data_IF_674173046774
#
_entry.id   IF_674173046774
#
_cell.length_a   1.000
_cell.length_b   1.000
_cell.length_c   1.000
_cell.angle_alpha   90.00
_cell.angle_beta   90.00
_cell.angle_gamma   90.00
#
_symmetry.space_group_name_H-M   'P 1'
#
loop_
_entity.id
_entity.type
_entity.pdbx_description
1 polymer ?
#
# COMPACT_ATOMS: atom_id res chain seq x y z
N UNK A 1 83.35 -20.96 -22.95
CA UNK A 1 82.60 -21.47 -21.84
C UNK A 1 81.67 -20.54 -21.67
N UNK A 2 80.49 -20.43 -21.72
CA UNK A 2 79.19 -19.43 -21.51
C UNK A 2 78.48 -20.40 -20.77
N UNK A 3 77.88 -19.98 -19.53
CA UNK A 3 77.15 -20.65 -18.91
C UNK A 3 75.81 -19.66 -18.95
N UNK A 4 74.70 -20.47 -19.76
CA UNK A 4 73.08 -19.50 -19.31
C UNK A 4 72.60 -20.16 -18.48
N UNK A 5 72.32 -18.99 -17.82
CA UNK A 5 71.60 -18.59 -16.53
C UNK A 5 69.95 -18.98 -16.89
N UNK A 6 68.98 -19.80 -16.89
CA UNK A 6 67.39 -20.05 -17.14
C UNK A 6 66.73 -19.07 -16.14
N UNK A 7 66.05 -18.18 -15.94
CA UNK A 7 65.59 -17.24 -14.68
C UNK A 7 63.89 -18.07 -15.01
N UNK A 8 63.33 -18.76 -14.40
CA UNK A 8 62.15 -18.91 -14.38
C UNK A 8 61.13 -18.11 -13.16
N UNK A 9 60.39 -17.70 -13.82
CA UNK A 9 60.03 -16.31 -13.58
C UNK A 9 58.36 -17.17 -12.87
N UNK A 10 58.41 -17.62 -12.03
CA UNK A 10 56.91 -18.07 -10.90
C UNK A 10 56.03 -16.53 -11.13
N UNK A 11 54.84 -16.87 -12.00
CA UNK A 11 53.94 -15.87 -11.97
C UNK A 11 52.80 -16.32 -10.72
N UNK A 12 52.52 -16.51 -9.46
CA UNK A 12 51.82 -15.66 -8.87
C UNK A 12 50.72 -15.30 -9.17
N UNK A 13 49.44 -15.91 -9.79
CA UNK A 13 48.18 -15.62 -9.70
C UNK A 13 47.54 -15.63 -8.79
N UNK A 14 47.14 -14.21 -8.04
CA UNK A 14 46.20 -13.74 -6.84
C UNK A 14 45.02 -13.69 -7.66
N UNK A 15 44.31 -14.86 -7.71
CA UNK A 15 42.93 -14.87 -7.59
C UNK A 15 41.47 -14.02 -6.76
N UNK A 16 42.02 -12.99 -7.15
CA UNK A 16 41.05 -11.85 -6.24
C UNK A 16 39.78 -12.33 -6.20
N UNK A 17 39.37 -13.21 -5.44
CA UNK A 17 37.62 -13.52 -4.36
C UNK A 17 37.04 -12.11 -4.42
N UNK A 18 36.26 -11.79 -5.21
CA UNK A 18 35.17 -11.32 -5.62
C UNK A 18 34.18 -11.99 -4.43
N UNK A 19 34.21 -11.47 -2.97
CA UNK A 19 33.09 -11.61 -2.23
C UNK A 19 31.55 -10.79 -2.71
N UNK A 20 31.07 -11.20 -3.78
CA UNK A 20 29.57 -10.72 -3.72
C UNK A 20 29.03 -10.72 -2.28
N UNK A 21 28.94 -9.97 -1.93
CA UNK A 21 28.07 -9.22 -0.49
C UNK A 21 26.40 -9.61 -0.74
N UNK A 22 26.18 -10.68 -0.83
CA UNK A 22 24.93 -10.50 -0.62
C UNK A 22 24.19 -9.36 -0.29
N UNK A 23 23.44 -8.73 -1.05
CA UNK A 23 23.06 -7.88 -0.21
C UNK A 23 21.31 -8.63 0.68
N UNK A 24 21.26 -8.85 1.93
CA UNK A 24 20.20 -8.95 3.09
C UNK A 24 19.50 -8.55 2.17
N UNK A 25 18.26 -9.68 1.71
CA UNK A 25 16.81 -9.68 1.53
C UNK A 25 15.82 -8.59 2.52
N UNK A 26 15.27 -7.68 1.85
CA UNK A 26 14.05 -7.47 2.58
C UNK A 26 13.30 -8.12 4.17
N UNK A 27 12.94 -9.57 3.55
CA UNK A 27 12.91 -10.70 4.60
C UNK A 27 13.96 -10.16 5.72
N UNK A 28 15.21 -10.70 5.59
CA UNK A 28 16.53 -11.32 6.36
C UNK A 28 16.34 -9.83 7.21
N UNK A 29 16.12 -8.41 6.79
CA UNK A 29 16.45 -7.47 7.39
C UNK A 29 14.85 -7.49 8.07
N UNK A 30 13.70 -7.75 7.90
CA UNK A 30 13.10 -7.74 8.58
C UNK A 30 12.69 -8.85 9.99
N UNK A 31 13.19 -9.47 9.88
CA UNK A 31 13.40 -11.06 10.68
C UNK A 31 14.58 -10.66 11.80
N UNK A 32 15.68 -9.76 11.46
CA UNK A 32 16.75 -9.58 12.09
C UNK A 32 16.40 -7.95 13.06
N UNK A 33 15.40 -7.23 12.36
CA UNK A 33 14.93 -6.03 13.40
C UNK A 33 13.42 -6.90 13.93
N UNK A 34 12.69 -7.67 14.08
CA UNK A 34 11.72 -8.07 14.66
C UNK A 34 10.59 -7.08 14.55
N UNK A 35 10.38 -6.94 13.42
CA UNK A 35 9.11 -5.68 13.72
C UNK A 35 8.84 -5.31 11.53
N UNK A 36 7.82 -5.39 10.99
CA UNK A 36 8.02 -4.74 9.85
C UNK A 36 6.83 -3.79 9.96
N UNK A 37 8.01 -2.84 8.83
CA UNK A 37 7.63 -1.05 8.35
C UNK A 37 7.09 -1.40 7.63
N UNK A 38 5.35 -0.99 7.89
CA UNK A 38 4.95 -0.86 6.85
C UNK A 38 4.09 0.92 7.17
N UNK A 39 4.35 1.27 5.43
CA UNK A 39 3.88 2.87 4.75
C UNK A 39 2.40 2.73 5.31
N UNK A 40 1.87 3.52 5.69
CA UNK A 40 0.56 3.69 5.52
C UNK A 40 -0.06 5.39 5.58
N UNK A 41 -0.86 5.70 5.20
CA UNK A 41 -1.36 6.99 5.31
C UNK A 41 -1.57 7.60 6.64
N UNK A 42 -1.39 9.13 7.03
CA UNK A 42 -1.45 9.46 8.08
C UNK A 42 -2.89 9.40 8.76
N UNK A 43 -3.98 8.73 8.21
CA UNK A 43 -4.64 8.56 8.59
C UNK A 43 -6.38 9.06 8.14
N UNK A 44 -6.85 7.58 7.33
CA UNK A 44 -8.36 7.58 6.41
C UNK A 44 -8.99 6.75 7.63
N UNK A 45 -10.53 6.91 8.31
CA UNK A 45 -11.06 6.06 9.24
C UNK A 45 -11.32 4.67 8.30
N UNK A 46 -11.41 3.53 8.38
CA UNK A 46 -11.25 2.12 7.92
C UNK A 46 -10.22 1.74 6.85
N UNK A 47 -9.32 2.26 6.49
CA UNK A 47 -8.14 2.34 5.82
C UNK A 47 -6.69 1.81 6.98
N UNK A 48 -6.44 3.11 7.37
CA UNK A 48 -5.13 3.37 8.18
C UNK A 48 -5.49 4.23 9.11
N UNK A 49 -5.93 4.23 10.30
CA UNK A 49 -6.03 5.53 11.34
C UNK A 49 -5.75 4.96 12.80
N UNK A 50 -4.97 5.66 13.59
CA UNK A 50 -4.86 5.77 15.31
C UNK A 50 -6.19 5.77 15.79
N UNK A 51 -6.40 5.15 16.73
CA UNK A 51 -7.46 5.05 17.59
C UNK A 51 -6.88 6.50 18.67
N UNK A 52 -7.85 6.77 20.05
CA UNK A 52 -7.83 7.03 20.80
C UNK A 52 -6.97 6.92 21.35
N UNK A 53 -6.38 5.48 21.71
CA UNK A 53 -5.25 4.59 22.39
C UNK A 53 -3.65 4.85 21.75
N UNK A 54 -4.05 5.08 20.21
CA UNK A 54 -2.60 5.33 19.59
C UNK A 54 -2.50 4.03 18.96
N UNK A 55 -3.85 3.22 19.00
CA UNK A 55 -3.26 1.63 17.96
C UNK A 55 -4.01 2.01 16.61
N UNK A 56 -3.03 1.74 16.14
CA UNK A 56 -3.43 1.53 14.45
C UNK A 56 -4.37 0.30 13.62
N UNK A 57 -5.57 0.57 13.18
CA UNK A 57 -6.70 0.07 12.89
C UNK A 57 -6.66 0.65 11.23
N UNK A 58 -7.33 -0.62 10.33
CA UNK A 58 -8.26 -0.78 9.45
C UNK A 58 -7.78 -1.45 8.16
N UNK A 59 -8.22 -1.66 7.19
CA UNK A 59 -7.77 -2.24 5.88
C UNK A 59 -6.63 -2.94 5.97
N UNK A 60 -5.94 -1.79 5.33
CA UNK A 60 -4.59 -1.46 4.97
C UNK A 60 -3.44 -1.83 6.17
N UNK A 61 -3.96 -1.87 7.29
CA UNK A 61 -3.30 -2.53 8.70
C UNK A 61 -3.41 -3.50 9.03
N UNK A 62 -4.41 -4.23 9.35
CA UNK A 62 -5.08 -5.47 8.75
C UNK A 62 -3.75 -6.49 8.26
N UNK A 63 -3.73 -5.74 6.45
CA UNK A 63 -3.07 -6.65 5.82
C UNK A 63 -1.39 -6.28 5.88
N UNK A 64 -1.11 -5.08 6.60
CA UNK A 64 0.25 -5.11 7.58
C UNK A 64 0.04 -6.40 8.84
N UNK A 65 -0.41 -6.11 9.48
CA UNK A 65 -1.02 -7.19 10.62
C UNK A 65 -0.25 -8.68 9.66
N UNK A 66 -1.01 -9.27 8.21
CA UNK A 66 -1.22 -10.39 7.77
C UNK A 66 0.14 -10.74 7.84
N UNK A 67 0.33 -9.44 6.99
CA UNK A 67 2.31 -10.03 6.10
C UNK A 67 3.38 -10.01 8.05
N UNK A 68 3.40 -9.31 8.63
CA UNK A 68 4.09 -9.20 10.26
C UNK A 68 3.73 -10.58 10.86
N UNK A 69 2.27 -11.08 10.50
CA UNK A 69 2.01 -13.17 11.22
C UNK A 69 2.67 -13.53 10.21
N UNK A 70 2.75 -13.85 8.86
CA UNK A 70 3.24 -14.49 7.80
C UNK A 70 5.13 -14.30 8.51
N UNK A 71 5.57 -13.53 8.33
CA UNK A 71 7.32 -13.08 8.37
C UNK A 71 7.50 -13.48 9.64
N UNK A 72 6.77 -12.84 10.70
CA UNK A 72 7.32 -12.99 12.48
C UNK A 72 6.69 -13.94 12.87
N UNK A 73 5.59 -14.56 12.85
CA UNK A 73 4.58 -15.55 13.72
C UNK A 73 3.97 -14.49 14.41
N UNK A 74 3.78 -13.20 14.53
CA UNK A 74 2.88 -12.06 15.25
C UNK A 74 2.66 -10.74 14.68
N UNK A 75 1.18 -10.82 14.13
CA UNK A 75 0.76 -9.92 13.64
C UNK A 75 0.67 -8.31 14.27
N UNK A 76 1.17 -8.37 15.65
CA UNK A 76 1.60 -7.08 16.36
C UNK A 76 2.68 -6.54 16.25
N UNK A 77 3.50 -7.32 15.72
CA UNK A 77 5.03 -6.90 15.43
C UNK A 77 4.81 -5.60 14.34
N UNK A 78 4.13 -5.10 13.89
CA UNK A 78 4.09 -3.82 12.55
C UNK A 78 4.60 -2.63 13.05
N UNK A 79 5.34 -1.61 12.64
CA UNK A 79 5.57 -0.17 13.14
C UNK A 79 4.98 0.08 11.81
N UNK A 80 3.73 1.12 12.01
CA UNK A 80 3.79 2.17 11.09
C UNK A 80 4.59 3.55 10.53
N UNK A 81 4.88 3.44 9.07
CA UNK A 81 5.58 5.06 9.19
C UNK A 81 4.03 5.66 7.76
N UNK A 82 4.00 5.95 8.81
CA UNK A 82 2.84 7.49 8.30
C UNK A 82 3.36 8.13 7.17
N UNK A 83 2.78 8.66 5.75
CA UNK A 83 3.25 8.78 4.99
C UNK A 83 2.39 10.19 3.87
N UNK A 84 2.33 10.91 3.27
CA UNK A 84 1.52 11.80 2.90
C UNK A 84 1.41 10.91 0.61
N UNK A 85 0.26 11.62 0.44
CA UNK A 85 0.83 11.17 -1.04
C UNK A 85 1.84 11.71 -2.06
N UNK A 86 2.59 12.27 -1.52
CA UNK A 86 3.70 12.74 -1.83
C UNK A 86 4.83 12.33 -1.22
N UNK A 87 5.44 11.47 -0.54
CA UNK A 87 6.57 11.08 0.23
C UNK A 87 6.32 9.81 0.65
N UNK A 88 5.36 8.69 0.31
CA UNK A 88 5.04 7.28 -0.22
C UNK A 88 5.94 6.83 -0.15
N UNK A 89 6.35 7.11 -2.03
CA UNK A 89 7.41 5.96 -2.64
C UNK A 89 8.83 6.26 -2.28
N UNK A 90 8.73 7.67 -1.67
CA UNK A 90 10.29 7.80 -1.45
C UNK A 90 10.49 7.30 -0.30
N UNK A 91 9.68 7.11 0.79
CA UNK A 91 9.80 6.44 2.14
C UNK A 91 9.84 4.51 1.62
N UNK A 92 9.24 4.15 0.64
CA UNK A 92 9.26 2.87 0.39
C UNK A 92 10.32 2.38 -0.47
N UNK A 93 10.97 3.55 -1.40
CA UNK A 93 12.43 3.36 -2.35
C UNK A 93 13.66 3.17 -1.39
N UNK A 94 13.66 4.56 -0.24
CA UNK A 94 14.68 4.72 0.55
C UNK A 94 14.91 3.46 1.77
N UNK A 95 13.78 2.69 1.64
CA UNK A 95 13.86 1.68 2.87
C UNK A 95 13.67 1.75 4.12
N UNK A 96 13.39 3.46 3.97
CA UNK A 96 12.43 4.18 5.46
C UNK A 96 11.23 2.82 5.51
N UNK A 97 10.54 2.30 4.75
CA UNK A 97 9.59 1.04 4.99
C UNK A 97 9.80 -0.59 3.97
N UNK A 98 9.58 -1.38 4.63
CA UNK A 98 9.27 -2.40 3.71
C UNK A 98 8.67 -3.07 2.87
N UNK A 99 7.47 -2.41 2.70
CA UNK A 99 5.94 -2.81 2.41
C UNK A 99 5.13 -1.31 2.35
N UNK A 100 4.67 -1.00 1.20
CA UNK A 100 3.38 -0.05 1.31
C UNK A 100 1.85 -0.78 1.01
N UNK A 101 1.16 -0.85 2.45
CA UNK A 101 -0.40 -1.14 2.61
C UNK A 101 -0.66 0.29 2.77
N UNK A 102 -1.38 0.73 1.93
CA UNK A 102 -1.79 2.04 1.93
C UNK A 102 -2.46 2.21 0.49
N UNK A 103 -3.82 2.85 0.33
CA UNK A 103 -4.84 3.23 -0.64
C UNK A 103 -3.80 4.28 -1.77
N UNK A 104 -3.37 2.79 -2.71
CA UNK A 104 -2.31 3.29 -3.79
C UNK A 104 -2.75 2.68 -5.12
N UNK A 105 -3.33 3.10 -5.99
CA UNK A 105 -3.66 3.12 -7.09
C UNK A 105 -2.66 2.71 -8.19
N UNK A 106 -2.27 1.36 -8.46
CA UNK A 106 -1.53 0.68 -9.54
C UNK A 106 -1.58 1.51 -10.91
N UNK A 107 -0.35 2.17 -11.35
CA UNK A 107 -0.56 2.92 -12.44
C UNK A 107 0.71 2.64 -13.21
N UNK A 108 0.88 2.77 -14.46
CA UNK A 108 2.02 2.42 -15.57
C UNK A 108 3.06 3.29 -14.62
N UNK A 109 3.13 4.88 -14.65
CA UNK A 109 3.83 5.41 -14.10
C UNK A 109 4.64 5.16 -12.81
N UNK A 110 3.80 4.82 -11.84
CA UNK A 110 4.29 4.06 -10.61
C UNK A 110 5.02 3.03 -10.45
N UNK A 111 4.70 1.91 -11.08
CA UNK A 111 4.94 0.58 -11.42
C UNK A 111 6.33 0.65 -11.98
N UNK A 112 6.64 1.33 -13.74
CA UNK A 112 7.40 1.08 -14.42
C UNK A 112 8.64 2.65 -14.32
N UNK A 113 7.95 3.20 -13.61
CA UNK A 113 8.83 5.03 -13.87
C UNK A 113 9.07 5.18 -12.24
N UNK A 114 8.37 4.85 -11.37
CA UNK A 114 8.92 4.93 -9.70
C UNK A 114 9.35 3.47 -8.99
N UNK A 115 9.52 2.62 -10.09
CA UNK A 115 9.61 1.26 -9.80
C UNK A 115 9.48 0.54 -8.48
N UNK A 116 7.80 0.54 -8.63
CA UNK A 116 7.04 -0.26 -7.36
C UNK A 116 6.73 -1.58 -8.11
N UNK A 117 6.67 -2.41 -7.40
CA UNK A 117 5.85 -3.74 -8.13
C UNK A 117 4.57 -3.66 -7.20
N UNK A 118 3.87 -4.32 -8.03
CA UNK A 118 2.14 -4.02 -7.38
C UNK A 118 1.92 -5.63 -7.57
N UNK A 119 1.22 -6.12 -6.22
CA UNK A 119 0.66 -7.34 -5.58
C UNK A 119 -0.64 -7.96 -5.77
N UNK A 120 -1.54 -7.01 -6.99
CA UNK A 120 -2.83 -6.93 -7.04
C UNK A 120 -3.56 -6.40 -6.34
N UNK A 121 -4.85 -6.52 -6.82
CA UNK A 121 -5.62 -5.45 -6.43
C UNK A 121 -6.62 -5.70 -4.93
N UNK A 122 -6.72 -5.15 -3.71
CA UNK A 122 -7.13 -5.36 -2.79
C UNK A 122 -8.40 -4.47 -2.78
N UNK A 123 -8.80 -3.20 -3.33
CA UNK A 123 -9.87 -2.55 -3.16
C UNK A 123 -10.17 -1.91 -4.60
N UNK A 124 -11.01 -2.11 -5.25
CA UNK A 124 -11.73 -1.31 -6.22
C UNK A 124 -12.05 0.18 -6.09
N UNK A 125 -11.44 1.24 -6.40
CA UNK A 125 -12.25 2.64 -6.11
C UNK A 125 -12.57 3.08 -7.37
N UNK A 126 -12.88 4.36 -6.63
CA UNK A 126 -12.89 5.89 -8.25
C UNK A 126 -13.06 6.43 -7.37
N UNK A 127 -12.38 8.05 -8.02
CA UNK A 127 -12.29 9.44 -7.91
C UNK A 127 -13.81 9.88 -7.52
N UNK A 128 -14.64 10.64 -6.83
CA UNK A 128 -15.80 11.38 -6.05
C UNK A 128 -15.51 12.64 -6.31
N UNK A 129 -16.28 13.42 -5.66
CA UNK A 129 -16.80 14.72 -5.18
C UNK A 129 -17.99 14.66 -4.04
N UNK A 130 -16.87 15.56 -2.93
CA UNK A 130 -18.02 15.75 -1.40
C UNK A 130 -18.35 17.52 -1.44
N UNK A 131 -19.75 17.69 -1.52
CA UNK A 131 -20.14 19.23 -1.35
C UNK A 131 -21.09 18.89 -0.22
N UNK A 132 -21.06 20.16 0.36
CA UNK A 132 -21.79 20.65 1.48
C UNK A 132 -23.46 21.07 0.66
N UNK A 133 -24.60 20.66 0.93
CA UNK A 133 -26.02 20.64 0.46
C UNK A 133 -26.46 21.88 0.13
N UNK A 134 -25.74 22.75 1.12
CA UNK A 134 -25.85 24.40 0.76
C UNK A 134 -24.78 24.91 -0.53
N UNK A 135 -24.44 24.59 -1.32
CA UNK A 135 -23.96 24.51 -2.83
C UNK A 135 -24.81 24.56 -3.92
N UNK A 136 -25.68 23.75 -3.45
CA UNK A 136 -27.07 23.49 -4.33
C UNK A 136 -26.53 22.74 -5.59
N UNK A 137 -25.70 21.85 -5.98
CA UNK A 137 -25.11 21.60 -6.81
C UNK A 137 -25.30 20.26 -6.70
N UNK A 138 -26.06 18.92 -7.71
CA UNK A 138 -26.37 18.04 -7.75
C UNK A 138 -25.64 16.90 -8.75
N UNK A 139 -24.85 17.74 -9.96
CA UNK A 139 -23.45 17.05 -10.33
C UNK A 139 -22.40 17.43 -10.46
N UNK A 140 -21.36 16.80 -10.52
CA UNK A 140 -19.79 17.72 -11.01
C UNK A 140 -19.32 18.34 -12.35
N UNK A 141 -19.86 18.15 -12.96
CA UNK A 141 -20.64 19.25 -13.79
C UNK A 141 -20.59 20.66 -13.89
N UNK A 142 -21.45 20.96 -12.47
CA UNK A 142 -22.15 22.14 -11.82
C UNK A 142 -21.18 22.62 -11.15
N UNK A 143 -19.68 22.52 -10.99
CA UNK A 143 -18.37 22.23 -10.15
C UNK A 143 -17.65 23.62 -10.74
N UNK A 144 -18.27 24.14 -12.04
CA UNK A 144 -17.02 25.52 -12.68
C UNK A 144 -17.02 26.47 -11.65
N UNK A 145 -15.77 26.69 -11.72
CA UNK A 145 -15.18 28.25 -10.55
C UNK A 145 -15.01 27.86 -9.51
N UNK A 146 -15.75 26.38 -8.76
CA UNK A 146 -15.38 26.17 -7.64
C UNK A 146 -13.60 26.09 -6.80
N UNK A 147 -13.66 26.00 -5.40
CA UNK A 147 -12.74 25.66 -5.22
C UNK A 147 -12.48 24.52 -4.42
N UNK A 148 -11.55 23.84 -4.53
CA UNK A 148 -11.46 22.60 -4.38
C UNK A 148 -10.05 22.04 -3.82
N UNK A 149 -10.04 21.52 -3.08
CA UNK A 149 -8.96 20.55 -2.10
C UNK A 149 -9.12 19.17 -2.62
N UNK A 150 -7.89 19.14 -2.79
CA UNK A 150 -6.73 18.32 -3.53
C UNK A 150 -5.50 17.55 -2.80
N UNK A 151 -5.22 16.28 -2.51
CA UNK A 151 -4.27 15.92 -2.53
C UNK A 151 -3.00 16.03 -3.22
N UNK A 152 -2.10 16.56 -3.03
CA UNK A 152 -1.00 17.06 -4.00
C UNK A 152 0.34 15.34 -4.36
N UNK A 153 0.37 14.98 -5.25
CA UNK A 153 1.17 13.62 -5.50
C UNK A 153 0.59 12.54 -5.90
N UNK A 154 -0.86 12.60 -6.04
CA UNK A 154 -2.10 11.65 -6.26
C UNK A 154 -2.37 11.46 -7.56
N UNK A 155 -3.21 9.94 -7.95
CA UNK A 155 -3.73 10.66 -9.31
C UNK A 155 -5.26 11.75 -9.17
N UNK A 156 -5.64 11.44 -8.23
CA UNK A 156 -6.69 12.14 -7.72
C UNK A 156 -6.40 13.64 -8.32
N UNK A 157 -5.23 14.20 -8.21
CA UNK A 157 -4.61 15.54 -8.60
C UNK A 157 -4.77 15.13 -10.04
N UNK A 158 -4.21 14.44 -11.04
CA UNK A 158 -3.87 14.70 -12.42
C UNK A 158 -5.66 14.66 -12.66
N UNK A 159 -5.92 13.07 -12.19
CA UNK A 159 -7.63 13.16 -12.78
C UNK A 159 -8.45 14.50 -12.80
N UNK A 160 -8.52 15.22 -11.52
CA UNK A 160 -9.31 16.65 -11.33
C UNK A 160 -9.31 17.37 -12.56
N UNK A 161 -7.75 18.11 -12.83
CA UNK A 161 -6.99 18.41 -13.69
C UNK A 161 -7.91 17.70 -15.24
N UNK A 162 -7.56 16.97 -15.38
CA UNK A 162 -7.65 16.37 -16.85
C UNK A 162 -9.68 16.40 -17.12
N UNK A 163 -10.21 15.94 -15.80
CA UNK A 163 -12.02 15.87 -16.01
C UNK A 163 -12.31 17.71 -16.24
N UNK A 164 -12.09 18.62 -15.23
CA UNK A 164 -12.16 19.85 -16.05
C UNK A 164 -11.87 20.33 -17.33
N UNK A 165 -10.86 19.78 -17.69
CA UNK A 165 -10.10 20.17 -18.93
C UNK A 165 -11.00 19.43 -20.25
N UNK A 166 -11.38 18.27 -19.82
CA UNK A 166 -12.42 17.94 -20.73
C UNK A 166 -13.59 18.43 -20.89
N UNK A 167 -13.90 18.86 -19.34
CA UNK A 167 -15.58 19.55 -19.20
C UNK A 167 -15.46 21.11 -19.74
N UNK A 168 -14.40 21.64 -20.35
CA UNK A 168 -13.79 22.99 -20.44
C UNK A 168 -14.39 23.71 -19.19
N UNK A 169 -14.45 23.32 -18.11
CA UNK A 169 -14.40 24.01 -16.80
C UNK A 169 -13.31 24.27 -15.83
N UNK A 170 -13.18 25.50 -15.02
CA UNK A 170 -12.12 25.73 -14.51
C UNK A 170 -12.36 25.65 -12.58
N UNK A 171 -11.74 25.61 -12.02
CA UNK A 171 -11.48 25.21 -10.82
C UNK A 171 -9.88 26.23 -10.00
N UNK A 172 -10.26 26.56 -8.65
CA UNK A 172 -9.58 26.94 -8.14
C UNK A 172 -8.64 25.61 -6.62
N UNK A 173 -7.42 25.30 -7.39
CA UNK A 173 -7.04 24.15 -6.48
C UNK A 173 -6.76 24.65 -4.99
N UNK A 174 -6.97 24.09 -4.10
CA UNK A 174 -6.30 24.36 -2.75
C UNK A 174 -6.09 22.95 -2.34
N UNK A 175 -4.42 23.04 -2.52
CA UNK A 175 -3.62 22.30 -2.39
C UNK A 175 -3.40 21.46 -1.32
N UNK A 176 -3.13 20.77 -0.34
CA UNK A 176 -3.29 19.85 0.57
C UNK A 176 -2.01 18.52 0.92
N UNK A 177 -1.46 18.80 1.86
CA UNK A 177 -0.52 17.24 1.71
C UNK A 177 -1.49 15.96 2.56
N UNK A 178 -2.42 16.45 3.94
CA UNK A 178 -3.12 15.14 4.65
C UNK A 178 -4.32 15.27 4.70
N UNK A 179 -4.90 13.82 4.87
CA UNK A 179 -6.34 13.77 5.05
C UNK A 179 -7.35 14.84 6.07
N UNK A 180 -6.51 14.62 7.35
CA UNK A 180 -6.74 15.63 8.47
C UNK A 180 -6.66 16.87 7.93
N UNK A 181 -5.42 17.38 7.26
CA UNK A 181 -5.98 18.81 6.19
C UNK A 181 -6.86 18.76 5.48
N UNK A 182 -7.44 18.06 4.77
CA UNK A 182 -8.24 18.26 3.86
C UNK A 182 -9.66 18.18 4.50
N UNK A 183 -9.66 17.39 5.60
CA UNK A 183 -11.22 17.86 6.04
C UNK A 183 -11.55 18.94 6.83
N UNK A 184 -10.01 19.77 7.60
CA UNK A 184 -10.28 20.73 7.82
C UNK A 184 -10.86 21.29 7.44
N UNK A 185 -9.91 22.18 6.06
CA UNK A 185 -10.27 23.01 5.08
C UNK A 185 -11.05 23.23 4.18
N UNK A 186 -12.08 22.14 4.21
CA UNK A 186 -13.43 21.75 3.50
C UNK A 186 -14.46 21.86 4.49
N UNK A 187 -14.03 21.63 5.63
CA UNK A 187 -15.54 21.82 7.03
C UNK A 187 -14.99 23.73 7.68
N UNK A 188 -14.42 23.94 7.43
CA UNK A 188 -14.15 25.47 7.64
C UNK A 188 -14.57 26.32 5.83
N UNK A 189 -15.04 25.77 5.06
CA UNK A 189 -15.26 26.62 3.87
C UNK A 189 -14.19 26.95 2.87
N UNK A 190 -13.04 26.66 3.37
CA UNK A 190 -12.04 27.32 2.52
C UNK A 190 -11.79 26.29 1.08
N UNK A 191 -12.80 25.04 0.88
CA UNK A 191 -12.61 24.61 0.14
C UNK A 191 -14.36 24.33 -0.51
N UNK A 192 -14.80 24.79 -1.31
CA UNK A 192 -16.20 23.98 -1.77
C UNK A 192 -16.53 22.56 -1.59
N UNK A 193 -15.33 22.01 -2.33
CA UNK A 193 -15.66 20.98 -2.91
C UNK A 193 -14.26 20.14 -2.35
N UNK A 194 -14.48 18.60 -1.65
CA UNK A 194 -13.44 17.76 -1.16
C UNK A 194 -13.42 16.82 -2.30
N UNK A 195 -12.82 16.59 -3.06
CA UNK A 195 -12.09 15.24 -4.05
C UNK A 195 -11.37 14.30 -3.70
N UNK A 196 -10.92 12.86 -3.41
CA UNK A 196 -10.56 12.01 -3.47
C UNK A 196 -11.48 10.67 -3.74
N UNK A 197 -10.56 9.62 -3.71
CA UNK A 197 -11.38 8.21 -3.46
C UNK A 197 -13.03 8.01 -2.86
N UNK A 198 -13.98 7.75 -3.96
CA UNK A 198 -15.22 7.81 -3.05
C UNK A 198 -15.12 6.75 -1.71
N UNK A 199 -14.51 5.96 -1.48
CA UNK A 199 -14.59 5.45 -0.33
C UNK A 199 -13.98 5.99 1.05
N UNK A 200 -12.72 7.04 0.27
CA UNK A 200 -11.85 7.99 1.53
C UNK A 200 -13.10 9.14 1.87
N UNK A 201 -14.42 9.65 0.60
CA UNK A 201 -14.80 11.05 1.54
C UNK A 201 -16.02 10.08 1.43
N UNK A 202 -16.69 8.94 1.42
CA UNK A 202 -17.47 7.80 2.53
C UNK A 202 -16.98 7.80 3.91
N UNK A 203 -15.41 7.34 4.34
CA UNK A 203 -14.59 7.53 5.55
C UNK A 203 -14.38 8.69 6.15
N UNK A 204 -14.53 9.53 5.50
CA UNK A 204 -14.23 11.09 5.68
C UNK A 204 -15.53 11.39 6.57
N UNK A 205 -16.59 11.59 5.34
CA UNK A 205 -17.65 12.24 6.04
C UNK A 205 -18.95 11.22 7.16
N UNK A 206 -18.17 10.13 7.37
CA UNK A 206 -18.65 9.53 8.61
C UNK A 206 -17.98 10.05 9.92
N UNK A 207 -16.85 11.13 10.00
CA UNK A 207 -16.21 11.40 10.36
C UNK A 207 -16.90 12.74 11.24
N UNK A 208 -17.77 13.01 10.23
CA UNK A 208 -17.99 14.81 10.44
C UNK A 208 -19.39 14.67 11.19
N UNK A 209 -19.35 15.89 12.59
CA UNK A 209 -21.15 15.98 13.22
C UNK A 209 -22.18 15.95 12.28
N UNK A 210 -22.02 16.82 11.34
CA UNK A 210 -23.28 17.21 10.19
C UNK A 210 -23.26 16.49 9.30
N UNK A 211 -22.75 15.03 9.20
CA UNK A 211 -22.46 14.16 7.83
C UNK A 211 -23.83 14.41 7.10
N UNK A 212 -24.69 14.21 7.32
CA UNK A 212 -26.20 14.89 6.17
C UNK A 212 -25.78 15.87 5.60
N UNK A 213 -25.42 16.88 6.47
CA UNK A 213 -25.51 17.58 5.06
C UNK A 213 -24.18 17.95 3.99
N UNK A 214 -23.71 16.89 3.84
CA UNK A 214 -22.60 16.28 3.18
C UNK A 214 -23.16 15.60 1.79
N UNK A 215 -22.80 15.63 0.89
CA UNK A 215 -23.58 15.14 -0.23
C UNK A 215 -21.84 14.29 -0.99
N UNK A 216 -21.91 13.16 -1.24
CA UNK A 216 -21.10 12.78 -2.55
C UNK A 216 -21.57 12.51 -3.46
N UNK A 217 -21.45 13.35 -4.61
CA UNK A 217 -21.89 13.53 -6.11
C UNK A 217 -21.66 12.37 -6.56
N UNK A 218 -22.66 11.89 -7.56
CA UNK A 218 -23.24 10.42 -8.14
C UNK A 218 -21.53 10.56 -9.51
N UNK A 219 -21.38 11.08 -9.68
CA UNK A 219 -20.19 11.36 -10.60
C UNK A 219 -18.48 10.15 -10.20
N UNK A 220 -18.66 9.07 -10.86
CA UNK A 220 -17.20 8.89 -10.55
C UNK A 220 -16.34 8.97 -11.69
N UNK A 221 -15.14 9.77 -12.00
CA UNK A 221 -14.33 10.03 -12.85
C UNK A 221 -13.43 9.72 -13.37
N UNK A 222 -13.01 8.33 -12.23
CA UNK A 222 -11.75 7.71 -12.63
C UNK A 222 -11.82 6.17 -12.31
N UNK A 223 -10.96 5.02 -12.46
CA UNK A 223 -11.05 3.99 -11.81
C UNK A 223 -9.72 3.87 -11.23
N UNK A 224 -9.93 3.51 -9.84
CA UNK A 224 -8.41 3.66 -8.92
C UNK A 224 -8.45 2.36 -8.23
N UNK A 225 -7.81 1.33 -9.03
CA UNK A 225 -7.39 0.13 -8.96
C UNK A 225 -6.53 0.04 -7.36
N UNK A 226 -6.74 -0.27 -6.22
CA UNK A 226 -5.70 0.03 -5.04
C UNK A 226 -5.29 -1.13 -4.78
N UNK A 227 -3.90 -1.27 -4.18
CA UNK A 227 -3.08 -2.31 -4.12
C UNK A 227 -1.70 -2.12 -3.41
N UNK A 228 -1.20 -3.03 -2.44
CA UNK A 228 -0.22 -3.04 -1.93
C UNK A 228 1.15 -2.55 -3.06
N UNK A 229 2.41 -2.65 -2.43
CA UNK A 229 3.57 -2.19 -3.33
C UNK A 229 5.01 -2.64 -2.48
N UNK A 230 5.67 -3.22 -2.82
CA UNK A 230 7.58 -3.48 -2.58
C UNK A 230 8.47 -2.80 -3.64
N UNK A 231 9.37 -2.63 -3.51
CA UNK A 231 10.67 -2.20 -3.90
C UNK A 231 10.91 -3.02 -5.68
N UNK A 232 10.89 -2.79 -6.66
CA UNK A 232 11.67 -3.46 -7.33
C UNK A 232 13.22 -4.22 -6.73
N UNK A 233 13.39 -5.68 -7.43
CA UNK A 233 14.54 -5.95 -7.27
C UNK A 233 14.59 -6.86 -6.09
N UNK A 234 13.65 -7.25 -5.44
CA UNK A 234 13.81 -8.18 -3.97
C UNK A 234 12.57 -8.93 -4.51
N UNK A 235 12.39 -10.52 -5.53
CA UNK A 235 11.91 -11.27 -5.85
C UNK A 235 11.22 -11.93 -4.79
N UNK A 236 11.84 -12.62 -3.88
CA UNK A 236 11.55 -13.43 -2.34
C UNK A 236 10.41 -12.21 -1.51
N UNK A 237 10.70 -11.25 -1.48
CA UNK A 237 9.95 -10.35 -0.59
C UNK A 237 8.64 -10.16 -1.78
N UNK A 238 8.86 -9.75 -2.62
CA UNK A 238 7.28 -9.74 -3.68
C UNK A 238 6.93 -10.77 -4.07
N UNK A 239 7.05 -12.39 -3.84
CA UNK A 239 6.27 -12.95 -3.60
C UNK A 239 5.62 -13.54 -1.83
N UNK A 240 6.72 -12.99 -1.19
CA UNK A 240 5.52 -13.16 0.43
C UNK A 240 4.66 -12.41 0.11
N UNK A 241 4.78 -10.69 -0.47
CA UNK A 241 3.36 -9.63 0.20
C UNK A 241 2.47 -10.08 -0.90
N UNK A 242 3.05 -10.74 -2.05
CA UNK A 242 1.42 -11.14 -3.24
C UNK A 242 0.69 -12.63 -2.33
N UNK A 243 1.89 -14.02 -2.15
CA UNK A 243 1.10 -14.99 -1.47
C UNK A 243 0.21 -14.08 -0.23
N UNK A 244 0.95 -13.43 0.71
CA UNK A 244 0.08 -13.14 2.15
C UNK A 244 -1.29 -12.71 1.49
N UNK A 245 -1.02 -11.62 0.47
CA UNK A 245 -2.13 -10.96 -0.09
C UNK A 245 -3.65 -12.37 -0.47
N UNK A 246 -2.51 -13.56 -1.27
CA UNK A 246 -4.15 -13.90 -2.27
C UNK A 246 -4.02 -15.03 -0.88
N UNK A 247 -3.05 -15.27 0.13
CA UNK A 247 -3.70 -16.36 1.33
C UNK A 247 -4.93 -15.45 1.96
N UNK A 248 -5.17 -14.24 2.14
CA UNK A 248 -6.23 -13.55 2.76
C UNK A 248 -7.91 -13.84 1.40
N UNK A 249 -7.33 -13.90 0.52
CA UNK A 249 -8.58 -13.74 -0.66
C UNK A 249 -8.99 -15.68 -0.54
N UNK A 250 -7.99 -16.12 -0.48
CA UNK A 250 -8.40 -17.85 -0.71
C UNK A 250 -9.52 -18.71 0.76
N UNK A 251 -8.75 -17.78 1.33
CA UNK A 251 -9.30 -17.75 3.29
C UNK A 251 -11.00 -17.19 3.15
N UNK A 252 -10.96 -16.20 2.46
CA UNK A 252 -12.65 -15.91 2.38
C UNK A 252 -13.29 -16.38 1.30
N UNK A 253 -12.95 -17.18 0.19
CA UNK A 253 -13.07 -18.33 -0.44
C UNK A 253 -13.68 -19.29 0.32
N UNK A 254 -12.76 -20.19 0.76
CA UNK A 254 -12.98 -21.17 1.76
C UNK A 254 -13.73 -21.32 2.56
N UNK A 255 -13.85 -19.92 3.19
CA UNK A 255 -14.67 -19.50 4.37
C UNK A 255 -13.63 -19.87 5.76
N UNK A 256 -12.92 -20.00 5.97
CA UNK A 256 -11.68 -19.63 6.65
C UNK A 256 -11.61 -18.62 7.12
N UNK A 257 -11.81 -18.15 8.24
CA UNK A 257 -11.59 -17.48 9.22
C UNK A 257 -10.96 -17.15 10.76
N UNK A 258 -10.20 -16.06 11.51
CA UNK A 258 -9.52 -16.48 12.44
C UNK A 258 -10.48 -17.37 14.03
N UNK A 259 -11.99 -17.56 13.86
CA UNK A 259 -12.68 -18.33 14.34
C UNK A 259 -12.96 -19.61 14.37
N UNK A 260 -12.53 -19.98 13.04
CA UNK A 260 -12.47 -21.37 12.66
C UNK A 260 -11.11 -22.37 12.33
N UNK A 261 -9.99 -21.57 11.57
CA UNK A 261 -8.93 -22.12 11.59
C UNK A 261 -8.24 -23.11 11.93
N UNK A 262 -8.22 -23.30 13.27
CA UNK A 262 -8.05 -24.47 14.06
C UNK A 262 -8.61 -25.61 13.75
N UNK A 263 -10.23 -25.45 13.68
CA UNK A 263 -10.77 -26.55 12.99
C UNK A 263 -10.83 -26.68 11.47
N UNK A 264 -10.79 -26.29 10.76
CA UNK A 264 -10.11 -25.85 9.40
C UNK A 264 -8.72 -26.60 9.05
N UNK A 265 -7.61 -26.59 10.09
CA UNK A 265 -6.46 -27.69 10.21
C UNK A 265 -6.81 -29.38 9.96
N UNK A 266 -8.39 -29.74 10.36
CA UNK A 266 -8.61 -31.08 9.80
C UNK A 266 -9.52 -31.13 9.02
N UNK A 267 -9.80 -30.28 8.13
CA UNK A 267 -10.45 -30.15 6.81
C UNK A 267 -10.26 -31.18 6.13
N UNK A 268 -11.64 -32.09 5.11
CA UNK A 268 -10.78 -32.89 3.76
C UNK A 268 -10.49 -32.31 2.75
N UNK A 269 -10.58 -30.59 2.76
CA UNK A 269 -10.60 -30.19 1.38
C UNK A 269 -8.82 -29.76 1.22
N UNK A 270 -8.07 -30.75 0.12
CA UNK A 270 -6.99 -30.42 0.27
C UNK A 270 -6.22 -29.04 0.03
N UNK A 271 -6.49 -28.62 -0.54
CA UNK A 271 -6.53 -26.57 -0.23
C UNK A 271 -5.87 -25.89 0.08
N UNK A 272 -7.02 -26.42 1.96
CA UNK A 272 -7.66 -25.94 3.11
C UNK A 272 -5.79 -26.13 3.99
N UNK A 273 -5.44 -27.51 3.43
CA UNK A 273 -4.61 -27.96 4.19
C UNK A 273 -3.76 -27.70 4.01
N UNK A 274 -3.19 -27.70 2.20
CA UNK A 274 -2.21 -26.66 1.74
C UNK A 274 -1.96 -25.07 2.80
N UNK A 275 -2.71 -24.28 2.27
CA UNK A 275 -2.66 -22.91 2.77
C UNK A 275 -2.31 -23.16 3.95
N UNK A 276 -2.88 -23.77 5.20
CA UNK A 276 -2.27 -23.80 6.33
C UNK A 276 -1.38 -24.65 6.74
N UNK A 277 -0.49 -24.58 5.41
CA UNK A 277 0.35 -25.70 6.13
C UNK A 277 0.28 -27.02 6.67
N UNK A 278 -0.83 -27.66 6.63
CA UNK A 278 -0.92 -28.96 7.20
C UNK A 278 -0.35 -29.98 6.20
N UNK A 279 -0.35 -29.85 4.89
CA UNK A 279 0.19 -30.27 3.85
C UNK A 279 1.44 -29.84 3.03
N UNK A 280 1.92 -30.58 2.02
CA UNK A 280 2.84 -29.34 1.39
C UNK A 280 4.27 -28.55 2.44
N UNK A 281 4.78 -27.24 1.49
CA UNK A 281 6.23 -27.02 1.67
C UNK A 281 5.75 -25.36 1.40
N UNK A 282 4.63 -24.79 1.28
CA UNK A 282 4.88 -23.60 0.14
C UNK A 282 5.64 -22.74 1.78
N UNK A 283 5.29 -22.53 3.10
CA UNK A 283 6.15 -21.40 4.06
C UNK A 283 7.39 -22.13 3.29
N UNK A 284 8.10 -23.10 3.45
CA UNK A 284 8.78 -23.36 3.41
C UNK A 284 9.98 -22.69 1.73
N UNK A 285 9.03 -22.57 0.90
CA UNK A 285 9.47 -22.02 -0.46
C UNK A 285 9.28 -20.68 -0.04
N UNK A 286 8.73 -20.08 0.12
CA UNK A 286 8.72 -19.36 0.32
C UNK A 286 10.07 -17.77 1.69
N UNK A 287 10.59 -19.16 2.27
CA UNK A 287 11.56 -18.54 3.18
C UNK A 287 10.74 -18.45 4.74
N UNK A 288 9.49 -19.28 4.55
CA UNK A 288 8.52 -18.97 6.46
C UNK A 288 8.43 -19.88 6.91
N UNK A 289 7.79 -20.08 7.64
CA UNK A 289 7.60 -21.04 8.33
C UNK A 289 6.16 -22.24 7.59
N UNK A 290 5.96 -23.30 8.08
CA UNK A 290 5.56 -24.01 7.46
C UNK A 290 3.99 -23.52 7.44
N UNK A 291 3.66 -22.78 8.59
CA UNK A 291 2.01 -22.37 8.84
C UNK A 291 1.99 -20.94 8.73
N UNK A 292 2.29 -20.48 7.37
CA UNK A 292 2.74 -18.76 7.65
C UNK A 292 1.29 -17.98 7.25
N UNK A 293 0.63 -18.64 6.64
CA UNK A 293 -0.64 -18.30 6.57
C UNK A 293 -1.90 -17.85 7.21
#
# INVERSE_FOLDING_TARGET
MRNKITSVIAALGTAAIMSTTANAGTLDDVKKRGALRCVVSTGIAGFAYPDKSGVWKGFDIDFCRATAAAVLGDAKKIKAVTSTGKTRFTKLNSGEGDVLWRNTTITFSRDVGVKLRFHGVNYYDGQGFMVNKKLGVKSAKELGGASVCIQTGTTTELNLADYFHANGMKYEAVAIETNDEARQNYMSGRCDVYTTDASGLAATRSTFPDAQNHVILPEIISKEPLGPATRHGDDQWSDIVTWVYYATVTAEELGVTSANVDKMKSSKNPEILRMLGVEGNQGEELGLSKDWA
#
